data_IF_057367690306
#
_entry.id   IF_057367690306
#
_cell.length_a   1.000
_cell.length_b   1.000
_cell.length_c   1.000
_cell.angle_alpha   90.00
_cell.angle_beta   90.00
_cell.angle_gamma   90.00
#
_symmetry.space_group_name_H-M   'P 1'
#
loop_
_entity.id
_entity.type
_entity.pdbx_description
1 polymer ?
#
# COMPACT_ATOMS: atom_id res chain seq x y z
N UNK A 1 34.65 34.99 28.44
CA UNK A 1 34.43 36.34 27.33
C UNK A 1 34.77 35.20 26.02
N UNK A 2 33.68 34.97 25.37
CA UNK A 2 32.82 35.61 24.72
C UNK A 2 31.58 35.20 24.58
N UNK A 3 30.01 35.94 24.83
CA UNK A 3 29.03 35.33 23.97
C UNK A 3 28.85 35.37 22.66
N UNK A 4 27.78 34.65 22.45
CA UNK A 4 26.74 35.07 21.60
C UNK A 4 26.14 34.08 20.84
N UNK A 5 24.44 34.22 21.34
CA UNK A 5 23.36 33.75 20.91
C UNK A 5 22.93 34.15 19.11
N UNK A 6 22.66 33.21 18.00
CA UNK A 6 22.34 33.73 17.39
C UNK A 6 20.83 32.73 17.12
N UNK A 7 19.86 33.01 16.71
CA UNK A 7 18.60 32.50 16.41
C UNK A 7 18.61 33.00 15.00
N UNK A 8 18.39 32.61 14.27
CA UNK A 8 18.17 32.45 12.76
C UNK A 8 17.38 31.73 11.85
N UNK A 9 16.46 31.53 11.68
CA UNK A 9 14.93 30.43 10.98
C UNK A 9 15.66 29.58 10.88
N UNK A 10 14.63 28.40 11.00
CA UNK A 10 13.93 26.77 10.96
C UNK A 10 14.81 26.33 9.81
N UNK A 11 15.57 25.57 10.54
CA UNK A 11 15.90 24.37 9.13
C UNK A 11 14.84 23.26 9.61
N UNK A 12 13.86 22.62 9.26
CA UNK A 12 12.99 21.96 8.63
C UNK A 12 13.49 20.95 7.40
N UNK A 13 15.66 20.80 7.54
CA UNK A 13 15.94 19.73 6.73
C UNK A 13 16.76 19.05 7.83
N UNK A 14 15.54 18.23 8.56
CA UNK A 14 16.47 16.99 9.06
C UNK A 14 16.29 15.19 7.75
N UNK A 15 18.20 15.81 7.63
CA UNK A 15 18.77 14.86 6.89
C UNK A 15 18.02 13.86 7.43
N UNK A 16 17.14 12.86 7.61
CA UNK A 16 17.72 11.62 8.11
C UNK A 16 17.05 10.77 6.42
N UNK A 17 18.27 10.69 5.79
CA UNK A 17 18.18 9.50 4.85
C UNK A 17 18.75 8.40 5.74
N UNK A 18 17.45 8.46 6.45
CA UNK A 18 17.14 6.56 6.55
C UNK A 18 16.87 5.74 5.48
N UNK A 19 18.25 5.10 5.17
CA UNK A 19 17.69 4.02 3.30
C UNK A 19 16.45 3.50 3.76
N UNK A 20 15.18 3.82 2.75
CA UNK A 20 14.46 3.42 3.17
C UNK A 20 14.47 2.24 2.98
N UNK A 21 14.21 1.41 4.26
CA UNK A 21 14.36 -0.36 4.05
C UNK A 21 14.03 -0.90 2.68
N UNK A 22 14.74 -1.55 2.04
CA UNK A 22 14.49 -2.55 0.72
C UNK A 22 13.80 -3.46 1.19
N UNK A 23 13.70 -3.97 2.50
CA UNK A 23 12.72 -5.03 3.09
C UNK A 23 11.19 -4.61 2.97
N UNK A 24 10.65 -3.48 2.59
CA UNK A 24 9.16 -2.93 2.91
C UNK A 24 8.65 -4.19 2.12
N UNK A 25 7.77 -4.86 2.61
CA UNK A 25 7.09 -5.79 1.70
C UNK A 25 6.06 -5.07 0.57
N UNK A 26 6.40 -5.18 -1.06
CA UNK A 26 5.80 -4.16 -1.96
C UNK A 26 3.89 -5.31 -1.82
N UNK A 27 2.88 -4.05 -2.04
CA UNK A 27 1.33 -4.66 -2.31
C UNK A 27 1.34 -4.45 -3.10
N UNK A 28 -0.44 -4.98 -3.81
CA UNK A 28 -0.66 -4.85 -5.17
C UNK A 28 0.13 -5.23 -5.87
N UNK A 29 -0.29 -4.80 -7.72
CA UNK A 29 0.05 -4.78 -9.10
C UNK A 29 0.83 -3.73 -9.18
N UNK A 30 0.70 -2.29 -8.01
CA UNK A 30 2.09 -1.31 -8.62
C UNK A 30 3.06 -1.55 -8.07
N UNK A 31 3.15 -2.61 -7.09
CA UNK A 31 4.89 -2.80 -6.25
C UNK A 31 4.91 -1.82 -5.52
N UNK A 32 4.05 -1.01 -4.82
CA UNK A 32 3.96 -0.05 -3.73
C UNK A 32 3.91 -0.53 -2.05
N UNK A 33 3.57 0.25 -1.76
CA UNK A 33 3.97 0.05 -0.07
C UNK A 33 2.54 0.12 0.20
N UNK A 34 2.14 -0.51 1.46
CA UNK A 34 0.87 -0.57 2.17
C UNK A 34 0.25 0.98 2.77
N UNK A 35 -0.62 1.90 1.84
CA UNK A 35 -0.76 2.86 2.20
C UNK A 35 -2.31 3.15 2.14
N UNK A 36 -3.09 4.47 3.02
CA UNK A 36 -4.22 4.32 3.52
C UNK A 36 -4.82 2.83 3.65
N UNK A 37 -6.00 3.03 2.71
CA UNK A 37 -7.05 1.91 2.62
C UNK A 37 -6.57 0.61 1.55
N UNK A 38 -6.49 -0.51 2.17
CA UNK A 38 -6.13 -1.69 1.72
C UNK A 38 -7.37 -2.97 1.93
N UNK A 39 -7.61 -3.34 0.73
CA UNK A 39 -8.46 -5.01 0.75
C UNK A 39 -7.32 -6.10 0.29
N UNK A 40 -8.08 -7.13 1.43
CA UNK A 40 -7.24 -9.11 0.74
C UNK A 40 -8.43 -9.28 0.16
N UNK A 41 -7.57 -10.10 -0.72
CA UNK A 41 -8.46 -10.65 -1.53
C UNK A 41 -8.72 -12.29 -1.21
N UNK A 42 -9.71 -12.56 -1.03
CA UNK A 42 -10.43 -13.81 -0.26
C UNK A 42 -10.00 -15.06 -0.98
N UNK A 43 -9.00 -15.50 -1.85
CA UNK A 43 -8.55 -16.54 -2.63
C UNK A 43 -7.16 -16.81 -1.81
N UNK A 44 -7.27 -17.49 -1.21
CA UNK A 44 -5.98 -18.22 -0.19
C UNK A 44 -4.50 -18.40 -1.27
N UNK A 45 -5.25 -18.96 -2.92
CA UNK A 45 -4.68 -18.75 -3.88
C UNK A 45 -3.66 -17.40 -4.41
N UNK A 46 -4.39 -16.32 -4.04
CA UNK A 46 -3.46 -15.07 -4.76
C UNK A 46 -1.99 -15.20 -4.44
N UNK A 47 -1.39 -14.76 -4.75
CA UNK A 47 0.29 -14.24 -4.57
C UNK A 47 0.25 -13.13 -3.80
N UNK A 48 -0.01 -11.98 -4.03
CA UNK A 48 0.28 -10.86 -3.52
C UNK A 48 -1.01 -10.73 -2.26
N UNK A 49 -2.29 -11.34 -2.22
CA UNK A 49 -2.97 -10.96 -1.30
C UNK A 49 -3.66 -9.49 -1.03
N UNK A 50 -3.01 -8.62 -0.51
CA UNK A 50 -3.25 -6.94 -0.45
C UNK A 50 -3.19 -6.11 -1.67
N UNK A 51 -4.61 -5.17 -1.92
CA UNK A 51 -4.37 -3.94 -2.92
C UNK A 51 -5.11 -3.65 -2.26
N UNK A 52 -4.74 -1.97 -2.82
CA UNK A 52 -4.70 -0.82 -2.93
C UNK A 52 -6.23 -0.17 -3.03
N UNK A 53 -7.18 0.61 -2.69
CA UNK A 53 -8.67 1.00 -2.81
C UNK A 53 -8.77 1.59 -3.89
N UNK A 54 -7.59 2.34 -4.45
CA UNK A 54 -7.47 3.58 -5.44
C UNK A 54 -7.57 2.09 -6.64
N UNK A 55 -6.20 1.13 -6.68
CA UNK A 55 -6.02 0.51 -7.88
C UNK A 55 -6.84 -0.55 -8.09
N UNK A 56 -7.71 -0.86 -7.22
CA UNK A 56 -8.74 -1.77 -7.63
C UNK A 56 -10.37 -0.92 -8.11
N UNK A 57 -10.23 0.39 -7.87
CA UNK A 57 -11.37 0.86 -8.15
C UNK A 57 -12.69 0.98 -6.73
N UNK A 58 -12.17 0.73 -5.64
CA UNK A 58 -13.13 0.16 -4.10
C UNK A 58 -12.74 1.27 -4.01
N UNK A 59 -14.25 2.44 -3.46
CA UNK A 59 -13.71 3.34 -2.60
C UNK A 59 -14.33 3.02 -1.21
N UNK A 60 -15.20 1.92 -0.72
CA UNK A 60 -15.10 1.73 0.85
C UNK A 60 -14.75 -0.03 0.79
N UNK A 61 -14.46 -0.51 2.41
CA UNK A 61 -14.26 -1.95 2.47
C UNK A 61 -15.81 -2.59 1.73
N UNK A 62 -15.46 -3.62 1.30
CA UNK A 62 -16.62 -4.46 0.84
C UNK A 62 -17.23 -5.45 2.11
N UNK A 63 -18.14 -5.16 1.88
CA UNK A 63 -19.41 -5.76 2.75
C UNK A 63 -19.14 -7.56 3.02
N UNK A 64 -18.09 -8.22 3.15
CA UNK A 64 -17.72 -9.18 2.85
C UNK A 64 -16.79 -10.22 1.69
N UNK A 65 -16.59 -10.99 1.39
CA UNK A 65 -15.38 -11.71 0.63
C UNK A 65 -15.24 -10.95 -1.00
N UNK A 66 -14.47 -10.02 -0.50
CA UNK A 66 -13.58 -9.65 -1.90
C UNK A 66 -12.64 -10.58 -2.77
N UNK A 67 -12.15 -10.38 -4.34
CA UNK A 67 -11.34 -11.00 -4.96
C UNK A 67 -10.82 -10.07 -5.64
N UNK A 68 -9.53 -9.94 -6.30
CA UNK A 68 -9.19 -9.27 -7.20
C UNK A 68 -9.40 -9.43 -8.57
N UNK A 69 -9.24 -8.78 -9.72
CA UNK A 69 -9.75 -8.64 -10.96
C UNK A 69 -9.06 -10.35 -11.47
N UNK A 70 -8.04 -10.41 -11.42
CA UNK A 70 -7.60 -12.25 -11.66
C UNK A 70 -8.02 -13.29 -10.86
N UNK A 71 -8.34 -12.98 -10.11
CA UNK A 71 -9.02 -14.32 -8.96
C UNK A 71 -10.82 -14.46 -9.65
N UNK A 72 -10.96 -13.24 -9.47
CA UNK A 72 -12.28 -12.74 -9.87
C UNK A 72 -13.00 -13.52 -11.34
N UNK A 73 -11.74 -13.24 -12.21
CA UNK A 73 -12.09 -13.38 -13.65
C UNK A 73 -12.03 -15.13 -13.49
N UNK A 74 -11.00 -15.72 -12.69
CA UNK A 74 -11.09 -17.24 -12.82
C UNK A 74 -12.05 -17.90 -12.38
N UNK A 75 -13.07 -17.20 -10.96
CA UNK A 75 -14.06 -17.73 -10.49
C UNK A 75 -15.15 -17.88 -11.40
N UNK A 76 -15.25 -16.53 -12.30
CA UNK A 76 -16.52 -16.69 -13.27
C UNK A 76 -16.31 -17.27 -14.27
N UNK A 77 -15.12 -17.76 -15.04
CA UNK A 77 -15.48 -18.99 -15.95
C UNK A 77 -15.73 -20.38 -15.73
N UNK A 78 -15.96 -20.83 -14.58
CA UNK A 78 -16.70 -21.78 -13.95
C UNK A 78 -18.06 -22.39 -14.01
N UNK A 79 -18.55 -20.86 -14.05
CA UNK A 79 -20.14 -21.28 -14.45
C UNK A 79 -21.05 -21.53 -15.54
N UNK A 80 -20.27 -21.63 -16.78
CA UNK A 80 -20.90 -22.53 -18.28
C UNK A 80 -19.94 -23.59 -18.45
N UNK A 81 -20.70 -24.85 -18.26
CA UNK A 81 -20.75 -25.48 -18.84
C UNK A 81 -22.50 -26.99 -18.19
#
# INVERSE_FOLDING_TARGET
MVTEAQATSNPTGMDLELPVDPNEPTYCFCNQVSYGAMVACDNPNCKIEWFHFGCVGLKEQPKGKWYCSNCAATKNRRRGK
#
